data_IF_811458805261
#
_entry.id   IF_811458805261
#
_cell.length_a   1.000
_cell.length_b   1.000
_cell.length_c   1.000
_cell.angle_alpha   90.00
_cell.angle_beta   90.00
_cell.angle_gamma   90.00
#
_symmetry.space_group_name_H-M   'P 1'
#
loop_
_entity.id
_entity.type
_entity.pdbx_description
1 polymer ?
#
# COMPACT_ATOMS: atom_id res chain seq x y z
N UNK A 1 -10.68 17.11 0.80
CA UNK A 1 -9.67 15.70 1.05
C UNK A 1 -10.13 14.96 2.22
N UNK A 2 -9.94 13.61 2.21
CA UNK A 2 -9.57 12.80 3.65
C UNK A 2 -9.29 11.86 3.43
N UNK A 3 -8.01 11.15 4.74
CA UNK A 3 -7.45 9.63 4.23
C UNK A 3 -6.71 9.95 3.62
N UNK A 4 -6.81 8.52 2.67
CA UNK A 4 -5.70 8.25 1.69
C UNK A 4 -5.42 9.32 0.28
N UNK A 5 -6.78 9.61 0.30
CA UNK A 5 -6.91 10.72 -1.15
C UNK A 5 -6.49 11.71 -0.55
N UNK A 6 -5.93 12.66 0.42
CA UNK A 6 -5.54 13.27 1.22
C UNK A 6 -3.81 13.36 0.84
N UNK A 7 -3.73 12.15 1.16
CA UNK A 7 -1.79 11.62 1.23
C UNK A 7 -1.51 12.11 -0.33
N UNK A 8 -2.35 11.48 -1.19
CA UNK A 8 -2.04 11.41 -2.94
C UNK A 8 -2.54 12.47 -3.46
N UNK A 9 -2.92 13.93 -2.77
CA UNK A 9 -3.36 14.53 -3.79
C UNK A 9 -4.54 14.65 -4.54
N UNK A 10 -5.68 13.65 -3.73
CA UNK A 10 -7.16 13.31 -4.84
C UNK A 10 -6.61 12.23 -5.73
N UNK A 11 -5.44 11.86 -6.15
CA UNK A 11 -5.55 11.08 -7.67
C UNK A 11 -4.69 10.13 -7.45
N UNK A 12 -4.66 8.73 -7.95
CA UNK A 12 -3.53 7.58 -8.46
C UNK A 12 -3.59 6.92 -9.97
N UNK A 13 -2.85 6.69 -10.05
CA UNK A 13 -2.41 5.84 -11.63
C UNK A 13 -3.24 4.19 -11.35
N UNK A 14 -3.97 3.47 -12.06
CA UNK A 14 -4.18 2.33 -12.44
C UNK A 14 -3.10 1.78 -13.10
N UNK A 15 -3.30 0.20 -13.07
CA UNK A 15 -2.45 -0.45 -14.00
C UNK A 15 -2.39 -0.05 -15.66
N UNK A 16 -3.89 0.38 -16.20
CA UNK A 16 -3.59 0.79 -17.27
C UNK A 16 -3.23 2.29 -17.61
N UNK A 17 -2.38 3.11 -16.68
CA UNK A 17 -2.00 4.89 -17.03
C UNK A 17 -3.27 5.79 -16.56
N UNK A 18 -4.66 4.86 -16.17
CA UNK A 18 -5.86 5.48 -15.99
C UNK A 18 -5.58 6.05 -14.55
N UNK A 19 -6.18 7.50 -14.55
CA UNK A 19 -5.97 8.23 -13.28
C UNK A 19 -7.67 7.58 -12.98
N UNK A 20 -7.35 7.78 -11.21
CA UNK A 20 -8.10 7.04 -10.15
C UNK A 20 -8.59 8.12 -9.02
N UNK A 21 -9.78 8.50 -9.26
CA UNK A 21 -9.99 9.51 -8.15
C UNK A 21 -10.55 8.88 -6.79
N UNK A 22 -9.53 8.65 -5.77
CA UNK A 22 -9.62 8.58 -4.43
C UNK A 22 -10.26 8.97 -4.02
N UNK A 23 -11.25 9.52 -3.99
CA UNK A 23 -12.36 10.42 -3.56
C UNK A 23 -13.90 9.76 -4.15
N UNK A 24 -13.93 8.75 -4.68
CA UNK A 24 -14.91 8.24 -5.33
C UNK A 24 -15.46 7.22 -4.49
N UNK A 25 -16.75 7.29 -4.35
CA UNK A 25 -17.42 6.73 -3.08
C UNK A 25 -17.47 5.11 -3.61
N UNK A 26 -16.99 4.46 -4.61
CA UNK A 26 -16.99 3.27 -4.60
C UNK A 26 -15.40 2.56 -4.16
N UNK A 27 -14.67 3.57 -3.53
CA UNK A 27 -12.93 3.23 -2.82
C UNK A 27 -13.28 3.61 -1.52
N UNK A 28 -14.29 3.49 -0.73
CA UNK A 28 -14.82 3.97 0.99
C UNK A 28 -14.66 2.58 1.58
N UNK A 29 -13.63 2.87 2.50
CA UNK A 29 -14.12 1.31 3.02
C UNK A 29 -12.84 0.24 2.72
N UNK A 30 -11.90 0.90 1.89
CA UNK A 30 -10.91 0.14 1.39
C UNK A 30 -9.85 0.15 2.24
N UNK A 31 -9.63 -0.95 2.02
CA UNK A 31 -7.85 -1.22 3.22
C UNK A 31 -6.87 -0.93 2.41
N UNK A 32 -5.88 -0.18 2.35
CA UNK A 32 -5.00 0.28 1.19
C UNK A 32 -3.41 -0.15 1.94
N UNK A 33 -2.43 -0.91 0.82
CA UNK A 33 -1.38 -1.27 1.44
C UNK A 33 -0.44 -0.25 0.13
N UNK A 34 0.53 0.57 1.23
CA UNK A 34 1.28 1.58 0.31
C UNK A 34 2.61 0.57 0.30
N UNK A 35 3.29 0.14 -0.53
CA UNK A 35 4.31 -1.04 -0.88
C UNK A 35 5.58 -0.19 -1.80
N UNK A 36 6.67 0.22 -0.61
CA UNK A 36 7.56 0.24 -1.00
C UNK A 36 8.66 -0.77 -1.12
N UNK A 37 9.03 -0.56 -2.66
CA UNK A 37 9.87 -1.56 -3.46
C UNK A 37 10.47 -1.18 -4.66
N UNK A 38 11.58 -1.71 -5.30
CA UNK A 38 12.34 -1.24 -6.69
C UNK A 38 12.68 -2.45 -7.55
N UNK A 39 12.92 -2.66 -8.47
CA UNK A 39 13.78 -3.41 -9.51
C UNK A 39 14.97 -3.64 -8.55
N UNK A 40 16.10 -2.70 -8.73
CA UNK A 40 17.41 -3.42 -7.84
C UNK A 40 17.87 -4.13 -7.16
N UNK A 41 16.86 -4.27 -5.76
CA UNK A 41 16.16 -4.38 -4.82
C UNK A 41 16.53 -6.05 -4.43
N UNK A 42 17.22 -6.83 -4.53
CA UNK A 42 16.97 -8.17 -4.25
C UNK A 42 15.89 -8.84 -3.54
N UNK A 43 16.06 -8.49 -2.29
CA UNK A 43 15.14 -9.00 -1.29
C UNK A 43 13.62 -8.63 -1.80
N UNK A 44 13.99 -7.54 -2.70
CA UNK A 44 12.52 -6.89 -3.09
C UNK A 44 11.76 -7.84 -4.22
N UNK A 45 12.36 -8.21 -5.46
CA UNK A 45 11.99 -9.06 -6.62
C UNK A 45 11.41 -10.23 -5.52
N UNK A 46 12.56 -11.04 -4.18
CA UNK A 46 11.76 -12.37 -4.03
C UNK A 46 10.46 -11.96 -2.90
N UNK A 47 9.96 -10.88 -2.75
CA UNK A 47 8.77 -10.28 -1.71
C UNK A 47 7.54 -9.94 -2.88
N UNK A 48 8.21 -9.53 -4.03
CA UNK A 48 7.11 -9.27 -4.99
C UNK A 48 5.68 -10.45 -4.93
N UNK A 49 6.87 -11.26 -5.98
CA UNK A 49 5.50 -12.23 -6.40
C UNK A 49 4.76 -13.01 -4.76
N UNK A 50 5.75 -13.33 -4.12
CA UNK A 50 4.30 -13.44 -2.90
C UNK A 50 3.18 -12.54 -2.36
N UNK A 51 3.72 -11.52 -2.89
CA UNK A 51 2.29 -10.04 -2.38
C UNK A 51 1.46 -10.00 -3.67
N UNK A 52 2.10 -11.02 -5.17
CA UNK A 52 1.19 -10.57 -6.06
C UNK A 52 -0.10 -11.81 -5.62
N UNK A 53 0.47 -12.73 -5.31
CA UNK A 53 -0.33 -14.04 -5.10
C UNK A 53 -1.40 -13.80 -3.66
N UNK A 54 -0.82 -12.99 -2.37
CA UNK A 54 -1.36 -12.47 -1.67
C UNK A 54 -2.67 -11.36 -2.32
N UNK A 55 -2.54 -10.63 -3.05
CA UNK A 55 -3.39 -10.02 -3.34
C UNK A 55 -4.59 -10.29 -4.19
N UNK A 56 -3.66 -11.72 -5.47
CA UNK A 56 -5.17 -11.68 -6.09
C UNK A 56 -5.94 -12.86 -5.48
N UNK A 57 -5.50 -13.47 -3.97
CA UNK A 57 -6.73 -13.84 -3.17
C UNK A 57 -6.96 -13.56 -2.56
N UNK A 58 -6.89 -12.11 -2.13
CA UNK A 58 -7.15 -11.10 -1.29
C UNK A 58 -8.45 -10.24 -1.67
N UNK A 59 -7.94 -9.78 -2.63
CA UNK A 59 -8.08 -8.15 -2.79
C UNK A 59 -9.66 -7.86 -2.89
N UNK A 60 -10.75 -9.15 -3.15
CA UNK A 60 -12.25 -8.66 -3.06
C UNK A 60 -12.32 -9.43 -1.63
N UNK A 61 -12.31 -10.16 -1.53
CA UNK A 61 -13.03 -10.56 -0.21
C UNK A 61 -12.30 -9.53 1.27
N UNK A 62 -10.98 -9.67 1.15
CA UNK A 62 -10.62 -8.04 2.41
C UNK A 62 -10.72 -6.44 2.02
N UNK A 63 -11.17 -6.28 0.77
CA UNK A 63 -11.74 -4.87 0.35
C UNK A 63 -10.40 -4.40 0.19
N UNK A 64 -9.52 -4.96 -0.48
CA UNK A 64 -7.81 -4.65 -0.51
C UNK A 64 -7.76 -3.64 -1.78
N UNK A 65 -6.50 -2.97 -1.67
CA UNK A 65 -6.39 -2.33 -3.00
C UNK A 65 -4.66 -2.09 -2.26
N UNK A 66 -3.71 -2.05 -3.19
CA UNK A 66 -2.16 -1.90 -3.53
C UNK A 66 -1.96 -0.35 -3.87
N UNK A 67 -1.27 0.39 -3.46
CA UNK A 67 -0.43 1.28 -4.34
C UNK A 67 1.05 1.25 -4.10
N UNK A 68 1.76 1.09 -5.20
CA UNK A 68 2.94 0.99 -5.69
C UNK A 68 3.70 2.02 -5.56
N UNK A 69 4.91 2.88 -4.94
CA UNK A 69 5.60 3.41 -4.36
C UNK A 69 7.59 2.81 -5.05
N UNK A 70 7.38 3.45 -6.73
CA UNK A 70 9.08 2.97 -6.67
C UNK A 70 9.99 4.03 -6.03
N UNK A 71 10.95 3.10 -5.94
CA UNK A 71 12.46 3.64 -5.45
C UNK A 71 13.59 2.80 -6.14
N UNK A 72 13.18 2.82 -7.69
CA UNK A 72 13.93 2.65 -8.79
C UNK A 72 14.53 4.22 -9.32
N UNK A 73 15.75 4.12 -9.70
CA UNK A 73 16.82 5.07 -10.21
C UNK A 73 16.35 5.79 -11.59
N UNK A 74 15.29 4.92 -12.35
CA UNK A 74 15.08 5.36 -13.49
C UNK A 74 13.55 4.91 -14.36
N UNK A 75 12.91 5.67 -15.43
CA UNK A 75 11.23 5.43 -15.14
C UNK A 75 11.37 3.77 -15.95
N UNK A 76 12.73 2.89 -16.97
CA UNK A 76 12.52 1.92 -17.09
C UNK A 76 12.57 0.96 -16.34
N UNK A 77 13.42 0.81 -15.78
CA UNK A 77 13.74 0.17 -14.43
C UNK A 77 12.48 -0.03 -13.45
N UNK A 78 11.54 0.99 -13.66
CA UNK A 78 10.26 1.47 -12.56
C UNK A 78 9.06 0.17 -13.80
N UNK A 79 9.06 1.12 -14.94
CA UNK A 79 8.18 0.17 -15.73
C UNK A 79 8.41 -1.19 -15.46
N UNK A 80 9.31 -1.62 -16.10
CA UNK A 80 9.99 -3.12 -16.19
C UNK A 80 9.42 -4.13 -14.68
N UNK A 81 9.96 -3.51 -14.03
CA UNK A 81 9.53 -3.68 -12.81
C UNK A 81 7.90 -4.40 -12.08
N UNK A 82 7.54 -3.07 -12.88
CA UNK A 82 5.92 -2.68 -12.39
C UNK A 82 5.23 -3.76 -13.23
N UNK A 83 5.60 -4.35 -14.65
CA UNK A 83 5.05 -4.82 -15.76
C UNK A 83 4.20 -6.11 -14.97
N UNK A 84 3.79 -6.91 -14.45
CA UNK A 84 3.69 -8.14 -13.97
C UNK A 84 3.18 -8.09 -12.06
N UNK A 85 3.07 -6.92 -11.72
CA UNK A 85 2.32 -6.20 -10.85
C UNK A 85 0.67 -5.78 -10.73
N UNK A 86 -0.53 -6.23 -9.75
CA UNK A 86 -1.78 -6.09 -10.69
C UNK A 86 -2.37 -5.06 -9.86
N UNK A 87 -1.82 -3.92 -9.15
CA UNK A 87 -2.57 -2.47 -8.29
C UNK A 87 -1.98 -1.26 -8.63
N UNK A 88 -2.05 -0.40 -8.20
CA UNK A 88 -2.57 1.28 -8.96
C UNK A 88 -1.14 1.18 -8.37
N UNK A 89 -0.72 2.51 -9.17
CA UNK A 89 0.56 3.47 -8.77
C UNK A 89 0.75 4.68 -8.50
N UNK A 90 2.03 5.35 -7.41
CA UNK A 90 2.22 6.45 -8.11
C UNK A 90 3.09 6.89 -9.23
N UNK A 91 2.71 7.95 -9.77
CA UNK A 91 3.36 8.53 -11.36
C UNK A 91 4.99 8.00 -10.65
N UNK A 92 6.21 7.34 -11.50
CA UNK A 92 7.11 7.94 -11.56
C UNK A 92 8.00 9.09 -11.33
N UNK A 93 7.24 10.20 -12.15
CA UNK A 93 7.61 11.39 -12.02
C UNK A 93 7.41 12.14 -10.58
N UNK A 94 6.44 11.56 -9.66
CA UNK A 94 5.70 12.28 -8.38
C UNK A 94 7.00 12.07 -7.50
N UNK A 95 8.16 11.92 -7.70
CA UNK A 95 9.37 11.47 -6.93
C UNK A 95 9.41 12.73 -5.46
N UNK A 96 9.30 13.92 -5.55
CA UNK A 96 8.71 14.65 -4.40
C UNK A 96 7.66 13.97 -3.45
N UNK A 97 6.47 13.55 -3.96
CA UNK A 97 5.66 12.74 -3.25
C UNK A 97 6.29 11.30 -2.73
N UNK A 98 7.00 10.86 -3.05
CA UNK A 98 7.65 9.62 -2.80
C UNK A 98 8.56 9.41 -1.51
N UNK A 99 9.26 10.81 -1.68
CA UNK A 99 10.29 11.05 -0.52
C UNK A 99 9.59 11.49 0.52
N UNK A 100 8.05 12.39 0.17
CA UNK A 100 7.29 12.90 1.67
C UNK A 100 6.56 11.49 2.53
N UNK A 101 5.98 10.68 1.30
CA UNK A 101 5.42 9.10 2.17
C UNK A 101 6.92 8.29 2.75
N UNK A 102 7.62 8.30 2.15
CA UNK A 102 8.86 7.49 2.64
C UNK A 102 9.24 8.66 4.13
N UNK A 103 9.35 9.47 3.94
CA UNK A 103 9.48 10.33 5.30
C UNK A 103 8.45 10.05 6.20
N UNK A 104 7.19 10.51 6.01
CA UNK A 104 6.15 10.18 6.95
C UNK A 104 6.09 9.16 7.66
N UNK A 105 6.11 7.83 6.82
CA UNK A 105 6.00 6.34 7.26
C UNK A 105 7.55 5.83 8.07
N UNK A 106 7.91 6.81 8.11
CA UNK A 106 9.76 6.47 8.58
C UNK A 106 10.43 4.79 8.05
N UNK A 107 10.15 4.88 6.23
CA UNK A 107 10.64 3.98 5.68
C UNK A 107 11.80 3.48 5.74
N UNK A 108 12.81 3.41 6.29
CA UNK A 108 14.23 3.15 6.15
C UNK A 108 14.86 1.93 5.61
N UNK A 109 14.07 1.46 4.91
CA UNK A 109 14.59 -0.15 4.30
C UNK A 109 13.33 -0.40 3.29
N UNK A 110 13.56 -1.14 1.86
CA UNK A 110 12.40 -1.74 1.27
C UNK A 110 12.90 -2.90 0.79
N UNK A 111 11.98 -4.48 0.94
CA UNK A 111 10.46 -3.74 0.78
C UNK A 111 9.85 -3.69 1.59
N UNK A 112 8.62 -2.87 1.92
CA UNK A 112 8.32 -2.36 2.98
C UNK A 112 6.60 -2.23 2.65
N UNK A 113 5.80 -2.87 3.48
CA UNK A 113 3.95 -2.50 2.96
C UNK A 113 3.53 -2.30 4.26
N UNK A 114 2.77 -0.96 4.37
CA UNK A 114 2.04 -0.16 5.22
C UNK A 114 0.75 -0.40 4.88
N UNK A 115 -0.31 -1.06 6.10
CA UNK A 115 -1.75 -1.11 5.85
C UNK A 115 -1.89 0.77 6.38
N UNK A 116 -2.80 1.05 5.83
CA UNK A 116 -4.09 2.00 6.15
C UNK A 116 -5.03 2.51 5.95
N UNK A 117 -6.13 2.72 6.62
CA UNK A 117 -7.39 2.39 6.72
C UNK A 117 -8.06 3.55 5.42
N UNK A 118 -8.40 3.69 4.14
CA UNK A 118 -8.93 4.07 3.28
C UNK A 118 -9.49 5.63 3.64
N UNK A 119 -10.44 5.56 4.45
CA UNK A 119 -11.20 6.82 4.85
C UNK A 119 -10.32 7.71 5.50
N UNK A 120 -9.67 7.30 6.35
CA UNK A 120 -9.25 8.09 7.70
C UNK A 120 -8.23 8.03 7.32
N UNK A 121 -7.11 7.18 6.53
CA UNK A 121 -5.91 7.35 6.05
C UNK A 121 -4.73 7.13 7.27
N UNK A 122 -5.33 6.41 8.29
CA UNK A 122 -4.43 5.88 9.52
C UNK A 122 -3.98 4.98 9.80
N UNK A 123 -2.46 4.08 9.74
CA UNK A 123 -2.18 3.71 9.92
C UNK A 123 -2.72 2.25 10.57
N UNK A 124 -3.02 1.23 9.94
CA UNK A 124 -3.72 -0.20 10.41
C UNK A 124 -2.27 -1.00 10.96
N UNK A 125 -1.50 -1.38 10.16
CA UNK A 125 -0.40 -2.39 10.39
C UNK A 125 1.07 -1.42 9.64
N UNK A 126 2.11 -1.82 10.09
CA UNK A 126 3.50 -1.35 9.92
C UNK A 126 4.48 -2.23 9.27
N UNK A 127 3.72 -3.51 9.53
CA UNK A 127 4.64 -4.53 9.08
C UNK A 127 4.50 -5.34 8.10
N UNK A 128 2.75 -4.99 7.10
CA UNK A 128 2.56 -5.94 6.55
C UNK A 128 3.31 -7.15 5.44
N UNK A 129 4.82 -6.68 5.48
CA UNK A 129 5.59 -7.71 4.91
C UNK A 129 6.06 -8.54 5.50
N UNK A 130 6.16 -8.73 6.76
CA UNK A 130 6.42 -9.79 7.95
C UNK A 130 5.87 -10.84 7.90
N UNK A 131 4.19 -9.88 7.92
CA UNK A 131 2.60 -10.33 8.03
C UNK A 131 2.46 -11.73 6.89
N UNK A 132 2.80 -11.15 6.09
CA UNK A 132 2.54 -11.64 4.55
C UNK A 132 3.34 -12.73 4.55
N UNK A 133 4.91 -12.56 4.21
CA UNK A 133 6.06 -13.04 3.97
C UNK A 133 6.28 -14.70 5.05
N UNK A 134 5.77 -14.00 6.48
CA UNK A 134 6.46 -15.17 7.52
C UNK A 134 5.45 -15.68 8.30
N UNK A 135 4.44 -14.79 8.86
CA UNK A 135 3.24 -14.78 10.33
C UNK A 135 2.23 -15.41 9.95
N UNK A 136 1.55 -14.78 8.98
CA UNK A 136 0.23 -15.30 8.10
C UNK A 136 -0.35 -14.90 6.77
N UNK A 137 0.85 -16.14 5.82
CA UNK A 137 0.96 -16.10 5.13
C UNK A 137 -0.24 -16.35 4.24
N UNK A 138 -1.76 -16.41 4.47
CA UNK A 138 -2.95 -17.00 4.47
C UNK A 138 -3.81 -15.26 4.54
N UNK A 139 -3.19 -14.79 5.51
CA UNK A 139 -4.42 -13.00 5.83
C UNK A 139 -5.07 -13.66 6.88
N UNK A 140 -5.52 -15.29 7.36
CA UNK A 140 -6.46 -15.11 8.19
C UNK A 140 -6.92 -14.15 9.47
N UNK A 141 -5.79 -13.54 9.87
CA UNK A 141 -5.59 -12.49 10.70
C UNK A 141 -5.55 -10.80 10.02
N UNK A 142 -5.77 -10.95 9.02
CA UNK A 142 -5.76 -9.41 8.00
C UNK A 142 -6.75 -9.01 8.50
N UNK A 143 -6.28 -7.00 9.15
CA UNK A 143 -5.37 -6.57 8.45
C UNK A 143 -4.39 -6.64 9.57
N UNK A 144 -4.34 -7.25 10.50
CA UNK A 144 -3.24 -7.56 11.68
C UNK A 144 -2.68 -5.74 12.16
N UNK A 145 -4.59 -5.51 12.62
CA UNK A 145 -4.14 -4.22 13.81
C UNK A 145 -3.24 -3.90 14.44
N UNK A 146 -2.11 -3.37 14.72
CA UNK A 146 -1.49 -2.56 15.51
C UNK A 146 -2.38 -2.31 16.74
N UNK A 147 -1.88 -2.47 18.20
CA UNK A 147 -1.96 -2.40 19.13
C UNK A 147 -2.69 -0.73 19.49
N UNK A 148 -2.03 0.50 18.62
CA UNK A 148 -2.22 1.71 18.88
C UNK A 148 -3.74 1.11 17.86
N UNK A 149 -4.15 0.84 16.89
CA UNK A 149 -5.42 0.73 16.01
C UNK A 149 -6.26 -0.09 16.51
N UNK A 150 -6.34 -0.91 17.64
CA UNK A 150 -6.55 -1.57 18.67
C UNK A 150 -7.39 -0.71 20.05
N UNK A 151 -6.42 0.31 20.60
CA UNK A 151 -6.89 0.92 20.99
C UNK A 151 -7.67 2.57 21.00
N UNK A 152 -7.98 2.45 19.42
CA UNK A 152 -8.59 3.61 19.09
C UNK A 152 -9.84 3.40 18.83
N UNK A 153 -10.23 2.23 18.30
CA UNK A 153 -11.41 1.27 17.86
C UNK A 153 -12.19 1.12 19.41
N UNK A 154 -11.80 1.08 20.68
CA UNK A 154 -12.78 1.00 21.60
C UNK A 154 -12.82 2.45 22.09
N UNK A 155 -12.33 3.22 21.73
CA UNK A 155 -12.76 4.75 21.87
C UNK A 155 -14.20 4.78 21.24
N UNK A 156 -14.04 4.57 20.10
CA UNK A 156 -15.54 5.24 19.21
C UNK A 156 -16.96 4.71 19.87
N UNK A 157 -17.11 3.07 20.05
CA UNK A 157 -17.86 2.46 20.64
C UNK A 157 -18.43 2.93 22.12
N UNK A 158 -17.88 4.47 22.70
CA UNK A 158 -18.32 4.45 24.19
C UNK A 158 -19.06 6.38 23.93
N UNK A 159 -19.61 6.54 22.67
CA UNK A 159 -20.47 7.57 22.81
C UNK A 159 -21.88 7.07 21.94
#
# INVERSE_FOLDING_TARGET
MTGVAKLFGGHILHKSNQEVNLNDEKYRGKIIGIYFSAHWCPPCRGFTPILIDFYKKHKEDKNFEIIFVSSDNDEESFNDYYKDMPWWKLDYKERGKRNELASSFKISGIPALILLDGDSGKIICNNGREQIQFQDKNGENFPWKSEAHAKASKRCILL
#
